data_IF_895122910161
#
_entry.id   IF_895122910161
#
_cell.length_a   1.000
_cell.length_b   1.000
_cell.length_c   1.000
_cell.angle_alpha   90.00
_cell.angle_beta   90.00
_cell.angle_gamma   90.00
#
_symmetry.space_group_name_H-M   'P 1'
#
loop_
_entity.id
_entity.type
_entity.pdbx_description
1 polymer ?
#
# COMPACT_ATOMS: atom_id res chain seq x y z
N UNK A 1 8.95 2.18 -12.33
CA UNK A 1 8.76 3.98 -11.61
C UNK A 1 8.57 4.23 -10.90
N UNK A 2 9.50 4.41 -9.58
CA UNK A 2 8.74 4.42 -8.10
C UNK A 2 8.43 6.04 -7.55
N UNK A 3 7.15 6.56 -7.52
CA UNK A 3 6.66 7.60 -7.04
C UNK A 3 6.34 7.18 -5.19
N UNK A 4 7.05 8.89 -4.80
CA UNK A 4 7.44 8.82 -3.22
C UNK A 4 6.60 10.19 -2.93
N UNK A 5 5.69 9.36 -2.15
CA UNK A 5 5.09 10.62 -0.98
C UNK A 5 5.15 10.57 0.38
N UNK A 6 5.96 11.79 1.46
CA UNK A 6 6.08 11.62 2.17
C UNK A 6 5.11 12.64 2.96
N UNK A 7 4.39 12.07 4.04
CA UNK A 7 3.38 13.23 5.12
C UNK A 7 4.23 13.16 6.44
N UNK A 8 5.08 13.86 7.11
CA UNK A 8 5.88 13.79 7.86
C UNK A 8 5.04 14.35 9.12
N UNK A 9 5.34 13.82 10.83
CA UNK A 9 5.15 14.02 11.62
C UNK A 9 6.29 13.54 12.77
N UNK A 10 6.58 14.76 12.90
CA UNK A 10 8.19 14.79 13.65
C UNK A 10 8.71 14.41 14.84
N UNK A 11 7.64 13.09 15.66
CA UNK A 11 7.85 12.95 17.28
C UNK A 11 7.52 11.11 17.23
N UNK A 12 9.17 11.03 17.66
CA UNK A 12 9.10 9.26 18.35
C UNK A 12 9.74 9.10 19.66
N UNK A 13 9.15 8.18 20.03
CA UNK A 13 9.45 7.72 21.64
C UNK A 13 10.07 6.59 21.76
N UNK A 14 11.37 6.67 22.20
CA UNK A 14 12.12 5.30 22.39
C UNK A 14 13.15 5.40 24.27
N UNK A 15 13.40 4.26 24.81
CA UNK A 15 13.37 4.09 26.03
C UNK A 15 14.68 4.59 26.32
N UNK A 16 15.40 5.45 27.04
CA UNK A 16 15.81 6.01 27.93
C UNK A 16 17.49 4.82 27.75
N UNK A 17 18.78 5.51 26.49
CA UNK A 17 19.85 4.91 26.04
C UNK A 17 20.28 4.07 25.17
N UNK A 18 19.12 3.98 23.98
CA UNK A 18 18.86 3.44 22.77
C UNK A 18 19.42 4.69 21.98
N UNK A 19 20.49 3.86 21.57
CA UNK A 19 21.24 4.33 20.19
C UNK A 19 20.75 5.22 18.44
N UNK A 20 19.93 4.17 18.62
CA UNK A 20 19.45 4.32 17.04
C UNK A 20 18.00 4.18 17.38
N UNK A 21 17.50 5.17 16.98
CA UNK A 21 16.17 6.41 17.28
C UNK A 21 14.75 5.46 16.05
N UNK A 22 14.45 4.71 16.10
CA UNK A 22 13.25 4.36 14.80
C UNK A 22 12.85 5.46 14.87
N UNK A 23 12.69 5.91 13.13
CA UNK A 23 11.67 7.08 12.91
C UNK A 23 10.41 6.44 12.62
N UNK A 24 9.21 6.50 12.91
CA UNK A 24 7.76 6.56 13.12
C UNK A 24 7.79 7.19 11.77
N UNK A 25 7.57 6.35 10.78
CA UNK A 25 7.19 6.75 9.05
C UNK A 25 7.99 7.44 7.91
N UNK A 26 9.53 7.62 8.63
CA UNK A 26 11.03 7.20 7.86
C UNK A 26 11.40 6.23 7.63
N UNK A 27 11.22 4.70 8.23
CA UNK A 27 12.17 3.77 7.93
C UNK A 27 10.75 2.67 7.11
N UNK A 28 9.37 3.00 7.27
CA UNK A 28 8.27 2.50 6.98
C UNK A 28 8.24 2.76 5.44
N UNK A 29 9.03 2.16 4.50
CA UNK A 29 8.90 2.28 2.90
C UNK A 29 7.01 1.45 3.00
N UNK A 30 6.29 2.31 2.46
CA UNK A 30 4.83 1.68 1.82
C UNK A 30 5.22 1.42 0.82
N UNK A 31 5.72 0.33 0.33
CA UNK A 31 5.16 -0.55 -0.58
C UNK A 31 3.92 -1.26 -0.54
N UNK A 32 3.59 -1.82 -2.14
CA UNK A 32 2.59 -2.45 -2.69
C UNK A 32 2.98 -3.04 -3.55
N UNK A 33 2.09 -4.01 -3.75
CA UNK A 33 2.12 -5.29 -4.81
C UNK A 33 1.22 -4.97 -5.91
N UNK A 34 1.35 -4.64 -6.81
CA UNK A 34 1.06 -4.36 -8.53
C UNK A 34 0.76 -5.93 -8.96
N UNK A 35 -1.00 -6.39 -9.29
CA UNK A 35 -1.44 -7.68 -9.89
C UNK A 35 -2.00 -7.21 -11.04
N UNK A 36 -1.07 -6.68 -12.18
CA UNK A 36 -1.56 -6.12 -13.47
C UNK A 36 -2.19 -7.55 -14.83
N UNK A 37 -3.92 -7.72 -14.86
CA UNK A 37 -4.49 -8.07 -16.10
C UNK A 37 -4.04 -7.14 -17.03
N UNK A 38 -3.30 -8.01 -18.13
CA UNK A 38 -3.04 -7.68 -19.33
C UNK A 38 -3.64 -8.53 -20.55
N UNK A 39 -4.42 -8.00 -21.35
CA UNK A 39 -4.99 -8.40 -22.36
C UNK A 39 -3.78 -9.21 -23.50
N UNK A 40 -4.42 -9.90 -24.58
CA UNK A 40 -3.23 -10.11 -25.65
C UNK A 40 -3.35 -9.30 -26.79
N UNK A 41 -4.20 -8.43 -26.94
CA UNK A 41 -3.84 -7.06 -27.09
C UNK A 41 -3.10 -5.76 -26.91
N UNK A 42 -2.38 -6.68 -25.49
CA UNK A 42 -2.08 -5.16 -25.00
C UNK A 42 -2.15 -4.44 -23.94
N UNK A 43 -3.56 -4.49 -23.98
CA UNK A 43 -4.33 -3.52 -23.48
C UNK A 43 -4.03 -3.88 -21.94
N UNK A 44 -4.34 -2.89 -20.85
CA UNK A 44 -4.27 -2.94 -19.15
C UNK A 44 -5.54 -2.57 -18.98
N UNK A 45 -6.06 -4.17 -17.99
CA UNK A 45 -7.18 -4.45 -17.63
C UNK A 45 -7.46 -3.62 -16.18
N UNK A 46 -8.52 -3.64 -15.67
CA UNK A 46 -8.62 -3.49 -14.17
C UNK A 46 -7.30 -4.58 -13.31
N UNK A 47 -6.57 -3.73 -12.16
CA UNK A 47 -5.82 -4.66 -11.34
C UNK A 47 -6.20 -4.34 -9.80
N UNK A 48 -5.16 -4.82 -9.43
CA UNK A 48 -5.43 -5.60 -7.97
C UNK A 48 -3.79 -5.26 -7.32
N UNK A 49 -4.26 -4.15 -6.48
CA UNK A 49 -3.04 -3.36 -5.73
C UNK A 49 -3.05 -4.19 -4.44
N UNK A 50 -2.16 -4.86 -3.44
CA UNK A 50 -1.69 -5.32 -2.68
C UNK A 50 -1.35 -4.37 -1.37
N UNK A 51 -1.82 -4.08 -0.40
CA UNK A 51 -1.08 -3.33 0.77
C UNK A 51 -0.53 -4.04 1.92
N UNK A 52 0.18 -3.67 2.23
CA UNK A 52 0.39 -4.52 4.04
C UNK A 52 -0.44 -4.29 4.90
N UNK A 53 -0.73 -5.44 5.81
CA UNK A 53 -1.78 -5.34 6.85
C UNK A 53 -2.98 -5.91 7.17
N UNK A 54 -3.85 -6.01 7.70
CA UNK A 54 -4.78 -6.92 7.75
C UNK A 54 -6.32 -6.12 7.85
N UNK A 55 -6.15 -5.10 7.70
CA UNK A 55 -7.70 -3.83 7.67
C UNK A 55 -7.20 -3.10 6.51
N UNK A 56 -8.99 -2.66 6.21
CA UNK A 56 -8.98 -1.39 5.36
C UNK A 56 -8.39 -0.42 5.67
N UNK A 57 -7.87 -0.04 6.91
CA UNK A 57 -7.11 0.97 7.51
C UNK A 57 -5.99 0.68 6.69
N UNK A 58 -4.97 -0.32 6.22
CA UNK A 58 -3.97 -0.21 5.89
C UNK A 58 -4.05 0.27 4.00
N UNK A 59 -5.33 0.09 3.29
CA UNK A 59 -5.64 0.69 1.88
C UNK A 59 -5.63 2.16 2.15
N UNK A 60 -5.71 2.67 1.25
CA UNK A 60 -5.80 3.87 0.53
C UNK A 60 -7.44 4.63 0.95
N UNK A 61 -7.17 6.01 1.55
CA UNK A 61 -8.64 6.30 2.43
C UNK A 61 -9.24 6.40 0.69
N UNK A 62 -10.87 6.03 1.05
CA UNK A 62 -11.83 6.20 0.65
C UNK A 62 -12.05 7.81 -0.61
N UNK A 63 -11.89 8.84 0.36
CA UNK A 63 -11.84 9.86 -0.09
C UNK A 63 -10.63 10.64 -0.98
N UNK A 64 -9.27 9.68 -1.09
CA UNK A 64 -8.34 9.94 -2.11
C UNK A 64 -8.82 10.26 -3.59
N UNK A 65 -8.07 11.08 -3.63
CA UNK A 65 -8.19 11.58 -5.02
C UNK A 65 -7.88 10.23 -5.82
N UNK A 66 -9.39 9.94 -7.11
CA UNK A 66 -9.27 8.77 -7.97
C UNK A 66 -9.74 7.60 -7.33
N UNK A 67 -9.91 7.27 -6.28
CA UNK A 67 -10.28 6.37 -5.49
C UNK A 67 -11.67 5.83 -6.19
N UNK A 68 -13.11 6.54 -6.06
CA UNK A 68 -14.12 6.18 -6.80
C UNK A 68 -13.88 6.21 -8.20
N UNK A 69 -13.11 6.92 -9.43
CA UNK A 69 -12.68 6.23 -10.16
C UNK A 69 -11.99 4.70 -10.51
N UNK A 70 -10.97 4.54 -9.54
CA UNK A 70 -10.50 2.90 -9.71
C UNK A 70 -11.27 2.35 -9.25
N UNK A 71 -12.63 2.76 -8.06
CA UNK A 71 -13.45 1.29 -8.04
C UNK A 71 -14.21 1.30 -9.17
N UNK A 72 -14.61 2.58 -10.07
CA UNK A 72 -15.44 2.63 -11.18
C UNK A 72 -15.10 1.86 -12.07
N UNK A 73 -13.50 1.70 -12.44
CA UNK A 73 -12.76 1.04 -13.43
C UNK A 73 -12.11 -0.16 -13.27
N UNK A 74 -13.12 -0.76 -11.90
CA UNK A 74 -12.76 -2.16 -11.24
C UNK A 74 -11.67 -3.10 -10.91
N UNK A 75 -10.55 -1.42 -10.39
CA UNK A 75 -9.42 -1.80 -9.67
C UNK A 75 -9.86 -2.29 -7.96
N UNK A 76 -8.58 -3.30 -8.21
CA UNK A 76 -9.16 -3.53 -6.30
C UNK A 76 -8.19 -3.78 -5.38
N UNK A 77 -8.32 -2.76 -4.29
CA UNK A 77 -7.42 -2.21 -3.08
C UNK A 77 -7.53 -2.84 -2.17
N UNK A 78 -6.98 -4.18 -2.11
CA UNK A 78 -6.43 -5.38 -0.80
C UNK A 78 -5.73 -5.41 -0.04
N UNK A 79 -6.01 -5.72 1.57
CA UNK A 79 -4.97 -5.78 2.16
C UNK A 79 -4.38 -7.13 1.98
N UNK A 80 -3.25 -7.63 2.42
CA UNK A 80 -2.17 -8.91 2.16
C UNK A 80 -2.73 -9.33 2.91
N UNK A 81 -3.60 -9.20 4.20
CA UNK A 81 -3.67 -10.32 5.21
C UNK A 81 -2.40 -10.51 6.45
N UNK A 82 -1.33 -9.80 5.98
CA UNK A 82 -0.44 -10.19 7.08
C UNK A 82 0.88 -8.84 6.86
N UNK A 83 1.78 -9.05 7.58
CA UNK A 83 2.81 -7.60 7.53
C UNK A 83 3.75 -7.75 6.69
N UNK A 84 3.90 -7.94 5.55
CA UNK A 84 4.27 -8.09 4.37
C UNK A 84 3.23 -7.38 3.24
N UNK A 85 4.01 -7.27 1.81
CA UNK A 85 2.67 -6.26 0.87
C UNK A 85 2.99 -7.45 0.32
N UNK A 86 3.35 -8.71 -0.01
CA UNK A 86 3.15 -10.12 -1.25
C UNK A 86 1.34 -10.11 -1.28
N UNK A 87 1.31 -10.48 -2.56
CA UNK A 87 -0.81 -11.39 -2.56
C UNK A 87 -0.13 -12.44 -2.07
N UNK A 88 -1.26 -12.63 -1.52
CA UNK A 88 -1.36 -14.49 -0.29
C UNK A 88 -2.98 -14.90 -1.53
N UNK A 89 -3.18 -16.20 -1.16
CA UNK A 89 -3.75 -17.18 -1.50
C UNK A 89 -5.20 -16.17 -1.23
N UNK A 90 -5.30 -15.44 -0.22
CA UNK A 90 -7.05 -15.26 0.33
C UNK A 90 -6.92 -13.84 -0.65
N UNK A 91 -6.34 -13.22 -1.45
CA UNK A 91 -6.03 -11.89 -2.26
C UNK A 91 -6.01 -12.45 -3.85
N UNK A 92 -6.01 -13.94 -4.15
CA UNK A 92 -6.30 -14.42 -5.48
C UNK A 92 -7.74 -14.67 -5.87
#
# INVERSE_FOLDING_TARGET
TQVVYQQGTNTTWNEKSVKQVATTGQEKKRAFTLVPSISASGELLAFQAVFSGKREASLPWPGSRGYSQAEALGFRLEPSMNDSYWSTHNTQ
#
